data_IF_865599427357
#
_entry.id   IF_865599427357
#
_cell.length_a   1.000
_cell.length_b   1.000
_cell.length_c   1.000
_cell.angle_alpha   90.00
_cell.angle_beta   90.00
_cell.angle_gamma   90.00
#
_symmetry.space_group_name_H-M   'P 1'
#
loop_
_entity.id
_entity.type
_entity.pdbx_description
1 polymer ?
#
# COMPACT_ATOMS: atom_id res chain seq x y z
N UNK A 1 20.96 -17.98 -3.72
CA UNK A 1 20.06 -17.38 -4.62
C UNK A 1 20.23 -15.56 -4.59
N UNK A 2 19.85 -14.74 -5.17
CA UNK A 2 20.51 -13.72 -5.64
C UNK A 2 20.06 -12.90 -5.32
N UNK A 3 20.10 -11.45 -4.13
CA UNK A 3 18.87 -10.94 -3.12
C UNK A 3 17.79 -10.56 -4.25
N UNK A 4 17.08 -10.16 -3.40
CA UNK A 4 15.75 -9.52 -4.25
C UNK A 4 16.33 -7.96 -4.52
N UNK A 5 16.59 -7.39 -5.57
CA UNK A 5 16.80 -6.34 -6.00
C UNK A 5 16.04 -5.11 -6.43
N UNK A 6 15.65 -4.10 -5.93
CA UNK A 6 14.48 -3.19 -6.50
C UNK A 6 14.74 -1.92 -6.82
N UNK A 7 14.78 -1.15 -8.77
CA UNK A 7 15.35 -0.46 -9.04
C UNK A 7 14.75 0.76 -9.05
N UNK A 8 13.58 0.49 -8.98
CA UNK A 8 11.91 1.78 -9.41
C UNK A 8 11.79 1.72 -10.75
N UNK A 9 11.92 0.88 -11.61
CA UNK A 9 11.53 1.22 -12.91
C UNK A 9 10.67 0.25 -13.70
N UNK A 10 9.78 0.97 -14.73
CA UNK A 10 8.76 -0.01 -15.17
C UNK A 10 8.71 -1.54 -15.22
N UNK A 11 9.72 -1.88 -15.31
CA UNK A 11 10.18 -3.36 -15.94
C UNK A 11 10.59 -4.10 -14.30
N UNK A 12 10.37 -3.63 -13.22
CA UNK A 12 11.22 -3.88 -11.91
C UNK A 12 9.88 -5.04 -11.22
N UNK A 13 10.14 -5.96 -10.40
CA UNK A 13 9.19 -6.53 -9.35
C UNK A 13 8.47 -6.01 -9.01
N UNK A 14 6.66 -6.37 -9.04
CA UNK A 14 6.18 -5.22 -8.10
C UNK A 14 6.29 -5.10 -6.57
N UNK A 15 6.67 -3.68 -6.22
CA UNK A 15 6.51 -3.06 -5.18
C UNK A 15 6.29 -4.17 -3.77
N UNK A 16 5.00 -4.41 -3.92
CA UNK A 16 3.86 -5.04 -2.95
C UNK A 16 5.01 -6.46 -2.74
N UNK A 17 5.27 -6.99 -4.20
CA UNK A 17 5.86 -8.20 -3.65
C UNK A 17 7.35 -8.34 -3.43
N UNK A 18 8.00 -7.12 -3.62
CA UNK A 18 9.10 -6.83 -3.11
C UNK A 18 8.97 -6.49 -1.47
N UNK A 19 8.18 -5.95 -0.58
CA UNK A 19 7.95 -5.47 0.41
C UNK A 19 7.65 -6.81 0.95
N UNK A 20 6.24 -7.75 1.01
CA UNK A 20 5.93 -9.38 1.35
C UNK A 20 7.18 -10.08 1.50
N UNK A 21 7.85 -9.95 0.49
CA UNK A 21 9.51 -10.94 0.52
C UNK A 21 10.57 -10.54 1.41
N UNK A 22 10.68 -9.36 1.49
CA UNK A 22 11.30 -8.75 2.17
C UNK A 22 10.66 -9.23 3.50
N UNK A 23 9.34 -8.84 4.19
CA UNK A 23 9.07 -9.16 5.78
C UNK A 23 8.84 -10.73 6.04
N UNK A 24 8.94 -11.54 4.84
CA UNK A 24 9.00 -13.40 5.39
C UNK A 24 10.33 -13.22 5.47
N UNK A 25 11.21 -12.81 4.77
CA UNK A 25 12.75 -12.80 5.80
C UNK A 25 13.20 -12.21 7.06
N UNK A 26 12.35 -11.01 6.91
CA UNK A 26 12.62 -10.23 8.62
C UNK A 26 11.97 -11.14 9.50
N UNK A 27 11.37 -11.54 9.04
CA UNK A 27 9.79 -12.36 10.15
C UNK A 27 10.90 -13.50 10.53
N UNK A 28 11.73 -14.39 9.44
CA UNK A 28 12.00 -15.44 9.82
C UNK A 28 13.37 -15.30 10.38
N UNK A 29 13.98 -14.34 10.06
CA UNK A 29 15.38 -13.92 10.77
C UNK A 29 15.17 -12.67 12.00
N UNK A 30 14.17 -12.56 12.38
CA UNK A 30 13.66 -11.81 13.92
C UNK A 30 14.38 -10.44 14.07
N UNK A 31 14.72 -9.73 12.73
CA UNK A 31 15.10 -8.86 12.56
C UNK A 31 14.23 -7.78 13.19
N UNK A 32 14.93 -6.55 14.23
CA UNK A 32 14.28 -5.44 14.60
C UNK A 32 14.22 -4.62 13.83
N UNK A 33 12.91 -3.77 14.12
CA UNK A 33 12.22 -2.43 13.14
C UNK A 33 13.27 -1.96 12.58
N UNK A 34 13.94 -1.14 13.59
CA UNK A 34 14.94 -0.19 12.92
C UNK A 34 15.96 -0.57 11.63
N UNK A 35 16.04 -1.76 11.95
CA UNK A 35 17.10 -2.78 11.45
C UNK A 35 16.64 -2.71 9.98
N UNK A 36 15.58 -2.92 9.30
CA UNK A 36 14.50 -3.67 8.45
C UNK A 36 14.71 -2.26 7.49
N UNK A 37 14.44 -1.09 7.81
CA UNK A 37 14.94 -0.19 7.00
C UNK A 37 15.82 -0.17 6.44
N UNK A 38 17.27 0.11 6.92
CA UNK A 38 18.46 -0.09 6.17
C UNK A 38 18.65 -1.41 5.55
N UNK A 39 18.27 -2.70 5.59
CA UNK A 39 18.17 -4.01 4.72
C UNK A 39 17.70 -3.70 3.66
N UNK A 40 16.11 -3.39 3.72
CA UNK A 40 15.79 -2.78 3.05
C UNK A 40 16.37 -1.84 1.43
N UNK A 41 16.74 -1.05 2.39
CA UNK A 41 17.43 0.13 1.48
C UNK A 41 18.47 -0.64 1.03
N UNK A 42 19.61 -1.54 1.51
CA UNK A 42 20.59 -2.04 0.54
C UNK A 42 19.87 -2.81 -0.64
N UNK A 43 18.49 -3.05 -0.62
CA UNK A 43 18.07 -3.88 -1.77
C UNK A 43 17.79 -2.97 -3.06
N UNK A 44 17.84 -1.99 -2.79
CA UNK A 44 17.37 -0.65 -3.58
C UNK A 44 18.71 0.06 -4.34
N UNK A 45 18.30 -0.17 -6.16
CA UNK A 45 19.21 0.85 -6.52
C UNK A 45 18.42 1.41 -7.45
N UNK A 46 19.67 2.72 -7.87
CA UNK A 46 19.12 3.66 -9.15
C UNK A 46 17.88 4.36 -8.81
N UNK A 47 16.73 4.29 -8.93
CA UNK A 47 16.02 5.37 -8.76
C UNK A 47 15.49 5.47 -7.36
N UNK A 48 14.83 3.81 -7.18
CA UNK A 48 14.89 3.45 -5.64
C UNK A 48 15.72 4.12 -4.15
N UNK A 49 17.04 3.76 -5.26
CA UNK A 49 18.48 4.59 -3.98
C UNK A 49 18.47 5.84 -4.06
N UNK A 50 17.98 6.58 -4.66
CA UNK A 50 17.58 7.84 -4.94
C UNK A 50 16.50 8.72 -4.22
N UNK A 51 15.53 7.86 -4.54
CA UNK A 51 14.84 7.97 -3.49
C UNK A 51 14.20 8.05 -2.16
N UNK A 52 15.12 6.72 -1.34
CA UNK A 52 15.59 6.17 0.01
C UNK A 52 16.54 7.70 0.63
N UNK A 53 17.05 7.88 -0.11
CA UNK A 53 18.32 8.80 0.54
C UNK A 53 17.55 10.50 0.75
N UNK A 54 17.00 10.57 -0.46
CA UNK A 54 15.55 11.79 -0.31
C UNK A 54 15.01 11.87 0.84
N UNK A 55 14.06 10.65 1.18
CA UNK A 55 13.35 10.22 1.89
C UNK A 55 13.75 10.60 3.70
N UNK A 56 14.99 10.04 3.71
CA UNK A 56 15.42 9.18 5.03
C UNK A 56 16.23 10.84 5.34
N UNK A 57 16.59 11.75 4.30
CA UNK A 57 17.12 13.07 4.84
C UNK A 57 16.07 14.32 5.04
N UNK A 58 14.84 14.05 4.47
CA UNK A 58 13.46 14.66 5.25
C UNK A 58 13.27 14.34 6.50
N UNK A 59 13.14 13.20 6.95
CA UNK A 59 13.06 12.80 8.32
C UNK A 59 14.25 12.74 9.41
N UNK A 60 15.54 13.04 9.08
CA UNK A 60 16.67 13.13 10.06
C UNK A 60 16.67 14.46 10.42
N UNK A 61 15.99 15.02 9.98
CA UNK A 61 16.12 16.83 10.56
C UNK A 61 15.22 16.53 11.61
N UNK A 62 14.06 15.69 12.09
CA UNK A 62 12.89 15.51 13.11
C UNK A 62 13.36 14.91 14.48
N UNK A 63 14.20 13.85 14.66
CA UNK A 63 14.66 13.03 15.16
C UNK A 63 13.41 12.00 16.13
N UNK A 64 12.73 12.07 14.79
CA UNK A 64 11.96 10.26 14.79
C UNK A 64 12.62 9.22 14.07
N UNK A 65 12.33 8.11 14.69
CA UNK A 65 12.90 6.85 14.16
C UNK A 65 12.58 6.17 13.08
N UNK A 66 12.97 5.88 12.19
CA UNK A 66 12.59 5.51 11.03
C UNK A 66 12.05 3.62 10.75
N UNK A 67 10.71 3.55 11.14
CA UNK A 67 10.24 2.76 11.18
C UNK A 67 9.68 1.73 9.98
N UNK A 68 9.60 0.12 10.21
CA UNK A 68 9.60 -0.34 9.08
C UNK A 68 8.06 -0.11 8.05
N UNK A 69 6.79 0.20 9.48
CA UNK A 69 5.88 0.13 8.68
C UNK A 69 5.53 2.34 7.57
N UNK A 70 7.00 3.48 7.97
CA UNK A 70 6.67 4.72 7.73
C UNK A 70 7.48 4.35 6.51
N UNK A 71 8.65 2.87 6.24
CA UNK A 71 9.18 3.10 5.05
C UNK A 71 8.39 2.15 4.31
N UNK A 72 6.97 1.15 4.61
CA UNK A 72 6.26 0.56 3.63
C UNK A 72 5.49 1.55 2.89
N UNK A 73 4.49 2.45 3.86
CA UNK A 73 3.64 3.10 3.66
C UNK A 73 4.16 4.18 2.42
N UNK A 74 5.65 4.70 2.98
CA UNK A 74 5.77 6.12 1.60
C UNK A 74 6.35 5.33 -0.01
N UNK A 75 7.10 3.87 0.42
CA UNK A 75 7.61 3.19 -0.50
C UNK A 75 6.10 2.90 -1.23
N UNK A 76 5.45 2.28 -1.09
CA UNK A 76 4.34 1.88 -2.18
C UNK A 76 3.85 2.80 -2.25
N UNK A 77 3.81 3.94 -1.16
CA UNK A 77 3.11 5.73 -2.03
C UNK A 77 3.42 5.63 -2.72
N UNK A 78 4.84 5.53 -3.11
CA UNK A 78 5.98 6.39 -4.74
C UNK A 78 6.13 5.67 -5.21
N UNK A 79 5.68 3.98 -5.42
CA UNK A 79 6.41 3.34 -6.19
C UNK A 79 5.59 2.51 -7.17
N UNK A 80 4.31 2.22 -6.19
CA UNK A 80 3.07 1.37 -6.46
C UNK A 80 1.78 2.29 -8.00
N UNK A 81 2.35 1.73 -9.28
CA UNK A 81 1.28 2.23 -10.13
C UNK A 81 0.13 2.87 -9.82
N UNK A 82 -0.09 3.84 -9.58
CA UNK A 82 -2.17 4.24 -9.63
C UNK A 82 -2.85 3.64 -10.23
N UNK A 83 -2.75 3.34 -11.22
CA UNK A 83 -3.44 2.44 -12.30
C UNK A 83 -3.94 0.77 -11.27
N UNK A 84 -2.57 0.36 -11.03
CA UNK A 84 -3.25 -0.74 -10.24
C UNK A 84 -3.61 -0.77 -9.07
N UNK A 85 -3.81 0.38 -8.44
CA UNK A 85 -4.49 0.80 -6.84
C UNK A 85 -5.45 0.72 -7.30
N UNK A 86 -6.28 1.56 -8.39
CA UNK A 86 -8.10 1.47 -8.95
C UNK A 86 -8.58 0.04 -8.86
N UNK A 87 -7.39 -0.70 -9.98
CA UNK A 87 -7.54 -1.93 -10.27
C UNK A 87 -7.91 -2.79 -8.92
N UNK A 88 -7.00 -3.06 -7.97
CA UNK A 88 -6.70 -3.63 -6.91
C UNK A 88 -7.79 -3.34 -5.68
N UNK A 89 -8.06 -2.02 -5.76
CA UNK A 89 -9.57 -1.71 -4.86
C UNK A 89 -10.61 -2.09 -5.68
N UNK A 90 -10.89 -1.63 -6.93
CA UNK A 90 -12.06 -2.56 -7.84
C UNK A 90 -12.38 -4.26 -7.77
N UNK A 91 -11.20 -4.63 -7.68
CA UNK A 91 -10.44 -6.35 -7.31
C UNK A 91 -11.23 -7.01 -6.02
N UNK A 92 -11.04 -6.39 -4.91
CA UNK A 92 -11.02 -6.11 -3.52
C UNK A 92 -13.20 -5.36 -3.13
N UNK A 93 -13.39 -4.43 -3.81
CA UNK A 93 -14.78 -4.26 -4.40
C UNK A 93 -15.38 -5.18 -4.42
N UNK A 94 -15.02 -6.40 -5.89
CA UNK A 94 -15.77 -6.75 -6.54
C UNK A 94 -15.70 -8.18 -5.60
N UNK A 95 -14.79 -8.70 -4.58
CA UNK A 95 -14.75 -9.67 -3.99
C UNK A 95 -16.48 -9.38 -2.51
N UNK A 96 -15.70 -8.20 -2.15
CA UNK A 96 -16.85 -7.70 -1.19
C UNK A 96 -18.35 -7.91 -1.55
N UNK A 97 -18.21 -7.68 -3.12
CA UNK A 97 -19.79 -7.77 -3.45
C UNK A 97 -19.97 -8.70 -3.73
N UNK A 98 -19.20 -10.03 -4.00
CA UNK A 98 -19.77 -11.38 -3.88
C UNK A 98 -20.23 -11.85 -3.21
N UNK A 99 -19.38 -11.69 -1.88
CA UNK A 99 -19.64 -11.47 -0.45
C UNK A 99 -21.00 -11.59 -0.38
N UNK A 100 -21.23 -10.08 -0.31
CA UNK A 100 -22.84 -9.43 0.08
C UNK A 100 -23.60 -9.72 -0.99
N UNK A 101 -23.62 -9.94 -1.66
CA UNK A 101 -24.78 -10.61 -2.82
C UNK A 101 -24.91 -12.09 -2.45
N UNK A 102 -24.01 -13.13 -1.93
CA UNK A 102 -24.30 -13.85 -1.45
C UNK A 102 -25.28 -13.91 0.03
N UNK A 103 -24.68 -12.76 0.71
CA UNK A 103 -25.46 -12.58 2.36
C UNK A 103 -26.77 -12.39 1.85
N UNK A 104 -27.00 -11.31 0.83
CA UNK A 104 -28.40 -10.72 0.67
C UNK A 104 -29.63 -11.76 -0.20
N UNK A 105 -28.17 -12.75 -1.00
CA UNK A 105 -29.79 -13.88 -1.50
C UNK A 105 -30.10 -14.64 0.25
N UNK A 106 -29.84 -14.78 1.14
CA UNK A 106 -29.83 -15.08 2.26
C UNK A 106 -31.11 -14.30 3.05
N UNK A 107 -31.16 -13.51 2.70
CA UNK A 107 -32.42 -12.71 3.97
C UNK A 107 -33.49 -12.62 2.83
N UNK A 108 -34.42 -13.30 4.15
CA UNK A 108 -35.72 -13.20 3.54
C UNK A 108 -36.96 -12.06 3.68
N UNK A 109 -36.81 -11.05 4.36
CA UNK A 109 -36.95 -9.61 4.27
C UNK A 109 -36.83 -8.46 3.13
N UNK A 110 -37.36 -7.99 2.63
CA UNK A 110 -37.08 -6.72 1.46
C UNK A 110 -36.47 -5.76 2.19
N UNK A 111 -36.66 -5.02 3.26
CA UNK A 111 -36.52 -3.74 4.34
C UNK A 111 -34.78 -4.22 4.24
N UNK A 112 -34.52 -5.24 4.84
CA UNK A 112 -33.29 -5.88 5.59
C UNK A 112 -32.03 -6.15 4.04
N UNK A 113 -32.63 -6.19 2.63
CA UNK A 113 -31.95 -6.14 1.97
C UNK A 113 -32.09 -4.55 1.56
N UNK A 114 -32.81 -3.98 1.45
CA UNK A 114 -32.97 -2.52 0.95
C UNK A 114 -31.69 -1.53 2.11
N UNK A 115 -31.85 -1.82 3.76
CA UNK A 115 -31.00 -1.03 4.18
C UNK A 115 -29.78 -1.71 4.03
N UNK A 116 -29.21 -3.44 3.54
CA UNK A 116 -27.68 -3.35 3.86
C UNK A 116 -27.17 -2.70 2.16
N UNK A 117 -28.16 -2.39 1.15
CA UNK A 117 -27.65 -1.99 0.39
C UNK A 117 -27.15 -0.36 0.26
N UNK A 118 -28.32 0.27 0.87
CA UNK A 118 -27.76 1.79 1.49
C UNK A 118 -26.30 2.20 2.17
N UNK A 119 -26.27 0.95 3.30
CA UNK A 119 -25.06 1.17 3.70
C UNK A 119 -23.71 1.19 2.85
N UNK A 120 -23.93 -0.01 1.60
CA UNK A 120 -22.65 -0.21 0.85
C UNK A 120 -22.57 0.89 0.06
N UNK A 121 -23.53 1.18 -0.41
CA UNK A 121 -23.65 2.67 -1.17
C UNK A 121 -22.79 3.58 -0.24
N UNK A 122 -22.79 3.88 0.81
CA UNK A 122 -22.16 4.91 1.36
C UNK A 122 -20.50 4.45 1.67
N UNK A 123 -20.43 3.06 2.19
CA UNK A 123 -19.01 2.53 2.24
C UNK A 123 -17.78 2.78 0.63
N UNK A 124 -18.99 2.34 -0.37
CA UNK A 124 -17.87 2.60 -1.73
C UNK A 124 -17.65 3.99 -2.27
N UNK A 125 -18.65 4.92 -1.55
CA UNK A 125 -18.60 6.24 -1.92
C UNK A 125 -17.03 6.92 -0.74
N UNK A 126 -17.47 6.28 0.11
CA UNK A 126 -16.19 6.42 1.49
C UNK A 126 -15.25 6.29 1.10
N UNK A 127 -14.67 4.79 -0.06
CA UNK A 127 -13.87 4.74 -0.35
C UNK A 127 -13.07 5.26 -1.40
N UNK A 128 -13.88 5.97 -2.31
CA UNK A 128 -13.39 6.95 -3.29
C UNK A 128 -12.77 7.81 -3.16
N UNK A 129 -13.77 8.55 -1.97
CA UNK A 129 -13.08 9.68 -1.03
C UNK A 129 -12.15 9.26 -0.60
N UNK A 130 -11.72 8.32 0.44
CA UNK A 130 -10.46 8.22 0.62
C UNK A 130 -9.53 8.17 -0.28
N UNK A 131 -9.30 7.34 -1.34
CA UNK A 131 -8.48 7.06 -2.66
C UNK A 131 -8.63 8.50 -3.14
N UNK A 132 -8.84 9.47 -3.25
CA UNK A 132 -8.75 10.81 -3.79
C UNK A 132 -7.75 11.75 -2.63
N UNK A 133 -8.46 11.93 -1.61
CA UNK A 133 -7.50 12.33 -0.74
C UNK A 133 -6.18 11.61 -0.49
N UNK A 134 -6.29 10.64 -0.05
CA UNK A 134 -4.59 9.99 -1.01
C UNK A 134 -3.72 10.12 -1.65
N UNK A 135 -4.48 10.48 -2.66
CA UNK A 135 -3.48 10.81 -4.33
C UNK A 135 -3.48 12.20 -4.06
N UNK A 136 -4.37 13.37 -3.29
CA UNK A 136 -3.83 14.35 -3.20
C UNK A 136 -2.75 14.95 -2.55
N UNK A 137 -3.15 14.21 -1.36
CA UNK A 137 -1.52 13.95 -0.40
C UNK A 137 -0.74 13.75 -1.08
N UNK A 138 -0.74 12.85 -2.32
CA UNK A 138 0.82 12.49 -2.62
C UNK A 138 1.24 13.42 -3.52
N UNK A 139 0.57 14.28 -4.70
CA UNK A 139 0.80 15.21 -5.84
C UNK A 139 1.27 16.64 -4.82
N UNK A 140 1.04 16.52 -3.24
CA UNK A 140 1.34 17.74 -2.47
C UNK A 140 2.93 17.43 -2.19
N UNK A 141 3.24 16.13 -2.16
CA UNK A 141 4.70 15.98 -1.85
C UNK A 141 5.63 15.92 -2.97
N UNK A 142 4.97 15.90 -4.30
CA UNK A 142 6.26 15.72 -5.45
C UNK A 142 6.78 17.18 -6.02
N UNK A 143 5.86 18.46 -5.15
CA UNK A 143 6.48 19.69 -5.28
C UNK A 143 7.28 20.20 -4.66
N UNK A 144 7.70 19.41 -3.64
CA UNK A 144 9.25 20.09 -2.40
C UNK A 144 10.16 18.56 -2.43
#
# INVERSE_FOLDING_TARGET
MSPLEFTGSKHNVDPEIFVDELRKVFEVMHVVDAKCVELAAYQLKSIARKWFDRWKKNKVEGTSQLTWAMFEDTFLGSFFPRELRVAKMVANMRNIMSLFVSGISRLSSKEGKEAMLIGYMDMAILMVHVQHVEEDKLKNMDVL
#
